data_IF_239171731061
#
_entry.id   IF_239171731061
#
_cell.length_a   1.000
_cell.length_b   1.000
_cell.length_c   1.000
_cell.angle_alpha   90.00
_cell.angle_beta   90.00
_cell.angle_gamma   90.00
#
_symmetry.space_group_name_H-M   'P 1'
#
loop_
_entity.id
_entity.type
_entity.pdbx_description
1 polymer ?
#
# COMPACT_ATOMS: atom_id res chain seq x y z
N UNK A 1 17.45 -20.20 15.19
CA UNK A 1 18.42 -19.83 16.15
C UNK A 1 17.90 -19.78 17.55
N UNK A 2 18.72 -19.66 18.11
CA UNK A 2 18.12 -19.95 20.08
C UNK A 2 17.39 -19.31 20.31
N UNK A 3 17.00 -18.08 19.73
CA UNK A 3 16.18 -17.40 20.88
C UNK A 3 14.52 -17.62 19.57
N UNK A 4 14.54 -18.24 18.94
CA UNK A 4 13.50 -18.68 18.22
C UNK A 4 12.73 -19.97 19.12
N UNK A 5 13.83 -20.90 19.58
CA UNK A 5 13.49 -22.08 20.46
C UNK A 5 12.81 -21.31 22.14
N UNK A 6 13.73 -20.62 22.12
CA UNK A 6 12.95 -19.66 23.87
C UNK A 6 11.58 -19.46 23.63
N UNK A 7 11.29 -18.76 22.35
CA UNK A 7 10.06 -18.10 22.06
C UNK A 7 9.37 -19.36 21.94
N UNK A 8 9.60 -20.16 20.89
CA UNK A 8 8.74 -21.50 20.74
C UNK A 8 7.72 -22.08 22.27
N UNK A 9 8.49 -21.92 23.00
CA UNK A 9 8.13 -22.43 25.07
C UNK A 9 6.55 -21.37 25.53
N UNK A 10 6.74 -20.41 25.04
CA UNK A 10 6.13 -19.43 25.35
C UNK A 10 4.30 -19.71 24.76
N UNK A 11 3.37 -19.37 25.74
CA UNK A 11 1.97 -19.64 25.15
C UNK A 11 1.98 -18.25 24.49
N UNK A 12 1.33 -19.65 22.58
CA UNK A 12 0.91 -19.05 21.75
C UNK A 12 -0.48 -17.80 21.63
N UNK A 13 -1.38 -18.02 23.12
CA UNK A 13 -2.42 -17.27 23.21
C UNK A 13 -2.29 -15.92 24.01
N UNK A 14 -0.92 -15.84 24.32
CA UNK A 14 -0.82 -14.99 25.51
C UNK A 14 -0.30 -13.87 24.69
N UNK A 15 -0.77 -12.51 25.02
CA UNK A 15 0.38 -10.85 24.83
C UNK A 15 1.31 -11.30 25.97
N UNK A 16 2.62 -11.06 25.09
CA UNK A 16 3.34 -10.48 26.19
C UNK A 16 4.18 -9.46 25.89
N UNK A 17 4.62 -8.53 27.27
CA UNK A 17 5.40 -7.67 27.30
C UNK A 17 6.50 -7.60 26.15
N UNK A 18 7.19 -6.02 25.87
CA UNK A 18 8.65 -6.07 25.35
C UNK A 18 9.65 -6.69 26.86
N UNK A 19 9.34 -6.48 28.14
CA UNK A 19 9.64 -6.48 29.31
C UNK A 19 10.19 -8.19 29.62
N UNK A 20 9.05 -8.90 29.36
CA UNK A 20 8.93 -10.28 29.28
C UNK A 20 9.15 -10.80 28.59
N UNK A 21 9.45 -10.75 27.14
CA UNK A 21 10.25 -11.44 26.28
C UNK A 21 11.63 -11.14 26.45
N UNK A 22 12.04 -9.89 27.52
CA UNK A 22 12.95 -9.58 27.48
C UNK A 22 13.86 -10.31 28.49
N UNK A 23 12.87 -10.87 30.07
CA UNK A 23 13.49 -11.73 30.72
C UNK A 23 12.98 -13.08 30.28
N UNK A 24 12.14 -13.58 29.40
CA UNK A 24 12.39 -14.75 28.89
C UNK A 24 13.73 -15.22 27.99
N UNK A 25 14.12 -14.65 27.38
CA UNK A 25 15.40 -14.28 26.42
C UNK A 25 16.78 -14.39 27.51
N UNK A 26 16.78 -13.61 28.76
CA UNK A 26 18.04 -13.48 29.65
C UNK A 26 18.14 -14.92 30.60
N UNK A 27 16.77 -15.51 30.98
CA UNK A 27 16.71 -16.82 31.58
C UNK A 27 17.39 -17.66 30.89
N UNK A 28 17.44 -17.64 29.33
CA UNK A 28 18.12 -18.80 28.79
C UNK A 28 19.47 -18.45 28.38
N UNK A 29 20.02 -17.16 28.25
CA UNK A 29 21.34 -16.60 28.20
C UNK A 29 21.72 -15.29 28.99
N UNK A 30 21.90 -15.39 30.04
CA UNK A 30 22.04 -14.08 30.71
C UNK A 30 22.88 -13.16 30.34
N UNK A 31 23.97 -13.07 29.66
CA UNK A 31 24.93 -12.56 28.81
C UNK A 31 24.35 -11.49 27.83
N UNK A 32 23.10 -11.30 27.89
CA UNK A 32 22.54 -10.61 26.48
C UNK A 32 21.84 -8.99 26.82
N UNK A 33 23.11 -8.51 26.20
CA UNK A 33 22.54 -7.24 26.45
C UNK A 33 20.91 -6.46 25.70
N UNK A 34 21.07 -5.18 26.77
CA UNK A 34 19.77 -4.46 25.64
C UNK A 34 19.61 -4.62 24.95
N UNK A 35 20.84 -4.08 23.95
CA UNK A 35 20.96 -3.48 22.52
C UNK A 35 21.22 -5.13 21.59
N UNK A 36 21.69 -5.86 22.24
CA UNK A 36 21.58 -7.23 21.69
C UNK A 36 19.69 -7.67 20.95
N UNK A 37 19.04 -7.69 22.22
CA UNK A 37 17.69 -7.96 22.44
C UNK A 37 16.88 -7.09 21.80
N UNK A 38 17.22 -5.38 21.62
CA UNK A 38 16.45 -4.81 20.40
C UNK A 38 16.70 -5.20 18.96
N UNK A 39 17.94 -5.38 18.83
CA UNK A 39 18.08 -6.55 17.37
C UNK A 39 17.52 -7.83 17.45
N UNK A 40 17.65 -8.46 18.35
CA UNK A 40 16.25 -10.03 18.03
C UNK A 40 15.15 -9.55 18.64
N UNK A 41 14.48 -8.42 18.74
CA UNK A 41 13.18 -8.39 18.86
C UNK A 41 12.68 -7.77 17.64
N UNK A 42 13.70 -6.82 16.98
CA UNK A 42 13.59 -6.83 15.75
C UNK A 42 13.33 -7.97 14.28
N UNK A 43 14.31 -8.80 14.74
CA UNK A 43 14.61 -9.80 13.85
C UNK A 43 13.59 -10.91 13.71
N UNK A 44 13.30 -10.75 15.04
CA UNK A 44 11.92 -11.89 15.59
C UNK A 44 10.23 -11.19 14.71
N UNK A 45 10.70 -9.85 14.63
CA UNK A 45 8.87 -9.46 13.94
C UNK A 45 9.09 -9.34 12.82
N UNK A 46 10.64 -9.13 11.98
CA UNK A 46 10.50 -9.18 10.54
C UNK A 46 10.64 -10.76 10.04
N UNK A 47 11.08 -11.61 10.54
CA UNK A 47 10.94 -12.78 10.41
C UNK A 47 9.29 -13.46 10.76
N UNK A 48 8.51 -13.00 11.31
CA UNK A 48 7.30 -13.44 11.36
C UNK A 48 7.28 -14.14 12.80
N UNK A 49 8.08 -14.56 13.66
CA UNK A 49 8.14 -15.55 14.93
C UNK A 49 7.50 -14.44 15.63
N UNK A 50 7.02 -13.47 15.92
CA UNK A 50 6.15 -12.68 16.82
C UNK A 50 5.55 -11.22 16.20
N UNK A 51 4.56 -11.19 16.51
CA UNK A 51 3.76 -9.83 15.98
C UNK A 51 3.37 -8.82 16.85
N UNK A 52 3.84 -7.74 16.75
CA UNK A 52 3.04 -6.36 17.16
C UNK A 52 1.69 -6.19 17.15
N UNK A 53 1.01 -6.85 18.17
CA UNK A 53 -0.42 -6.30 18.48
C UNK A 53 -0.33 -4.93 18.58
N UNK A 54 0.29 -4.35 19.99
CA UNK A 54 0.58 -2.22 20.10
C UNK A 54 1.75 -2.17 20.56
N UNK A 55 1.79 -0.76 20.93
CA UNK A 55 3.44 -0.30 20.79
C UNK A 55 3.96 -0.84 22.30
N UNK A 56 4.48 -2.05 22.13
CA UNK A 56 5.11 -2.93 23.37
C UNK A 56 4.62 -3.70 23.29
N UNK A 57 4.15 -4.58 22.91
CA UNK A 57 2.89 -5.41 23.14
C UNK A 57 3.46 -7.05 21.67
N UNK A 58 3.42 -7.91 22.04
CA UNK A 58 3.80 -9.06 20.85
C UNK A 58 3.12 -10.49 21.51
N UNK A 59 2.66 -10.78 20.43
CA UNK A 59 1.81 -11.95 20.38
C UNK A 59 3.25 -13.01 19.44
N UNK A 60 2.98 -14.54 20.00
CA UNK A 60 3.63 -15.31 18.94
C UNK A 60 2.55 -16.02 18.05
N UNK A 61 3.38 -16.20 16.62
CA UNK A 61 2.89 -16.91 15.49
C UNK A 61 2.77 -18.35 15.87
N UNK A 62 1.19 -18.53 16.27
CA UNK A 62 0.60 -20.18 16.82
C UNK A 62 0.52 -20.83 15.20
N UNK A 63 0.22 -19.93 14.23
CA UNK A 63 0.68 -20.62 12.95
C UNK A 63 1.62 -19.96 12.28
N UNK A 64 2.69 -19.89 10.94
CA UNK A 64 2.94 -18.88 10.34
C UNK A 64 1.59 -18.46 9.71
N UNK A 65 0.87 -17.10 10.41
CA UNK A 65 -0.47 -16.32 9.56
C UNK A 65 0.66 -16.12 8.74
N UNK A 66 0.92 -16.81 7.64
CA UNK A 66 0.70 -16.05 6.20
C UNK A 66 1.07 -14.83 6.15
N UNK A 67 2.43 -14.69 6.37
CA UNK A 67 3.26 -13.73 6.93
C UNK A 67 2.50 -12.53 6.01
N UNK A 68 2.06 -11.20 6.80
CA UNK A 68 1.90 -9.99 7.14
C UNK A 68 0.99 -9.93 5.28
N UNK A 69 -0.58 -10.61 5.13
CA UNK A 69 -0.79 -10.44 3.46
C UNK A 69 -0.32 -8.86 2.96
N UNK A 70 0.50 -8.71 2.30
CA UNK A 70 1.12 -7.67 1.59
C UNK A 70 0.29 -7.49 0.81
N UNK A 71 -0.52 -6.42 0.84
CA UNK A 71 -1.27 -5.73 0.07
C UNK A 71 -0.84 -5.83 -1.63
N UNK A 72 -1.85 -6.43 -2.14
CA UNK A 72 -1.47 -6.57 -3.79
C UNK A 72 -2.71 -5.82 -3.94
N UNK A 73 -2.51 -4.77 -4.96
CA UNK A 73 -3.45 -4.19 -5.51
C UNK A 73 -4.45 -4.76 -6.58
N UNK A 74 -5.82 -5.17 -6.52
CA UNK A 74 -6.27 -5.79 -7.24
C UNK A 74 -6.59 -5.36 -8.71
N UNK A 75 -5.60 -5.52 -9.97
CA UNK A 75 -5.16 -5.36 -11.04
C UNK A 75 -6.60 -5.69 -12.02
N UNK A 76 -7.07 -5.22 -12.85
CA UNK A 76 -8.36 -5.28 -13.28
C UNK A 76 -7.32 -5.18 -14.98
N UNK A 77 -8.18 -6.22 -16.40
CA UNK A 77 -7.30 -6.51 -17.22
C UNK A 77 -6.73 -4.84 -17.93
N UNK A 78 -8.13 -3.91 -18.02
CA UNK A 78 -7.94 -2.86 -18.55
C UNK A 78 -6.67 -1.84 -17.95
N UNK A 79 -6.28 -2.17 -16.47
CA UNK A 79 -5.02 -1.37 -15.60
C UNK A 79 -3.98 -2.14 -16.05
N UNK A 80 -3.68 -3.38 -16.01
CA UNK A 80 -2.82 -3.96 -16.86
C UNK A 80 -2.19 -3.69 -18.36
N UNK A 81 -3.05 -3.71 -19.00
CA UNK A 81 -2.64 -3.14 -20.30
C UNK A 81 -2.22 -1.99 -20.74
N UNK A 82 -3.25 -0.92 -20.12
CA UNK A 82 -2.87 0.67 -20.20
C UNK A 82 -1.17 0.62 -19.47
N UNK A 83 -0.91 -0.21 -17.96
CA UNK A 83 0.84 -0.11 -17.45
C UNK A 83 1.70 -1.06 -18.56
N UNK A 84 1.02 -2.00 -19.20
CA UNK A 84 1.90 -2.90 -19.86
C UNK A 84 2.53 -1.30 -20.97
N UNK A 85 1.48 -0.78 -21.54
CA UNK A 85 1.81 0.07 -22.44
C UNK A 85 2.85 0.97 -22.34
N UNK A 86 2.21 1.59 -21.32
CA UNK A 86 3.09 3.19 -21.03
C UNK A 86 4.96 2.18 -20.52
N UNK A 87 4.91 1.36 -19.77
CA UNK A 87 6.16 0.48 -19.59
C UNK A 87 6.62 0.09 -20.95
N UNK A 88 6.18 -0.54 -21.70
CA UNK A 88 7.08 -0.84 -23.15
C UNK A 88 7.57 0.65 -23.73
N UNK A 89 6.57 1.51 -23.61
CA UNK A 89 7.16 2.94 -24.49
C UNK A 89 7.83 3.45 -23.85
N UNK A 90 7.62 4.14 -22.04
CA UNK A 90 8.34 4.85 -21.50
C UNK A 90 9.06 3.83 -20.26
N UNK A 91 10.07 2.84 -20.32
CA UNK A 91 11.03 2.23 -19.59
C UNK A 91 11.37 3.13 -18.30
N UNK A 92 11.70 4.14 -18.45
CA UNK A 92 12.60 4.99 -17.69
C UNK A 92 11.64 5.53 -16.90
N UNK A 93 10.88 6.35 -17.22
CA UNK A 93 9.37 7.02 -16.18
C UNK A 93 8.88 6.08 -15.57
N UNK A 94 9.08 6.85 -14.03
CA UNK A 94 8.53 6.18 -13.12
C UNK A 94 6.84 6.58 -12.83
N UNK A 95 6.12 5.97 -12.82
CA UNK A 95 4.42 5.84 -12.52
C UNK A 95 4.07 5.20 -11.87
N UNK A 96 2.36 5.35 -11.53
CA UNK A 96 1.96 4.30 -10.41
C UNK A 96 0.73 4.24 -11.19
N UNK A 97 -0.26 2.75 -11.32
CA UNK A 97 -1.33 3.03 -11.61
C UNK A 97 -2.36 2.41 -10.04
N UNK A 98 -3.49 2.87 -10.66
CA UNK A 98 -4.62 2.66 -9.49
C UNK A 98 -5.96 2.42 -10.13
N UNK A 99 -6.89 1.67 -9.78
CA UNK A 99 -8.34 1.44 -10.06
C UNK A 99 -8.97 2.03 -9.01
N UNK A 100 -10.03 2.64 -8.93
CA UNK A 100 -10.89 3.43 -7.92
C UNK A 100 -11.79 2.56 -7.13
N UNK A 101 -11.94 1.20 -8.15
CA UNK A 101 -12.62 0.36 -6.97
C UNK A 101 -11.68 -0.78 -6.20
N UNK A 102 -10.64 -0.23 -6.52
CA UNK A 102 -9.82 -0.81 -5.28
C UNK A 102 -9.96 -0.48 -4.14
N UNK A 103 -10.13 0.80 -3.81
CA UNK A 103 -11.06 0.88 -2.83
C UNK A 103 -12.18 0.91 -2.24
N UNK A 104 -12.89 -0.26 -2.81
CA UNK A 104 -14.05 -1.49 -2.22
C UNK A 104 -14.02 -2.07 -1.37
N UNK A 105 -12.19 -2.28 -1.41
CA UNK A 105 -11.99 -3.19 -0.13
C UNK A 105 -11.79 -2.19 1.60
N UNK A 106 -11.86 -0.93 1.33
CA UNK A 106 -11.47 -0.16 2.54
C UNK A 106 -12.80 0.91 2.81
N UNK A 107 -13.90 1.11 1.86
CA UNK A 107 -14.56 2.18 1.98
C UNK A 107 -16.04 1.22 2.12
N UNK A 108 -17.01 1.74 3.05
CA UNK A 108 -18.31 1.34 3.09
C UNK A 108 -19.05 1.18 2.31
N UNK A 109 -19.18 2.29 1.33
CA UNK A 109 -19.76 2.53 0.08
C UNK A 109 -19.02 1.70 -0.92
N UNK A 110 -19.77 1.08 -1.67
CA UNK A 110 -19.18 0.53 -2.86
C UNK A 110 -18.41 2.03 -3.96
N UNK A 111 -17.88 1.63 -4.95
CA UNK A 111 -17.57 2.73 -5.96
C UNK A 111 -18.32 2.08 -7.35
N UNK A 112 -19.48 2.98 -7.45
CA UNK A 112 -19.94 2.89 -8.60
C UNK A 112 -19.76 3.17 -9.89
N UNK A 113 -18.34 3.94 -9.90
CA UNK A 113 -17.56 3.65 -11.34
C UNK A 113 -16.22 4.30 -11.24
N UNK A 114 -15.81 2.75 -12.18
CA UNK A 114 -14.39 2.91 -12.29
C UNK A 114 -13.55 4.07 -12.76
N UNK A 115 -12.98 4.97 -12.42
CA UNK A 115 -11.67 5.80 -12.81
C UNK A 115 -10.31 5.00 -12.64
N UNK A 116 -9.70 4.86 -13.64
CA UNK A 116 -8.42 4.85 -13.71
C UNK A 116 -7.59 5.49 -13.32
N UNK A 117 -6.81 5.72 -12.36
CA UNK A 117 -5.67 6.74 -11.98
C UNK A 117 -4.04 6.45 -12.68
N UNK A 118 -3.48 7.20 -13.27
CA UNK A 118 -2.04 6.92 -13.68
C UNK A 118 -1.14 8.19 -13.06
N UNK A 119 -0.80 7.55 -12.11
CA UNK A 119 0.40 9.51 -11.76
C UNK A 119 1.63 8.83 -12.19
N UNK A 120 1.62 9.98 -13.00
CA UNK A 120 3.13 9.86 -13.72
C UNK A 120 4.27 11.22 -13.34
N UNK A 121 5.48 10.71 -13.11
CA UNK A 121 6.60 12.18 -12.95
C UNK A 121 6.23 13.48 -13.76
N UNK A 122 6.79 14.40 -12.78
CA UNK A 122 6.05 15.66 -13.51
C UNK A 122 6.50 16.09 -14.99
N UNK A 123 7.66 15.64 -15.10
CA UNK A 123 8.66 16.10 -16.40
C UNK A 123 7.72 14.87 -17.35
N UNK A 124 7.75 13.94 -17.45
CA UNK A 124 7.25 13.04 -18.66
C UNK A 124 5.50 13.10 -18.50
N UNK A 125 4.84 13.61 -17.65
CA UNK A 125 3.38 13.07 -17.88
C UNK A 125 2.56 13.63 -19.11
N UNK A 126 3.47 15.09 -19.72
CA UNK A 126 2.65 15.00 -20.99
C UNK A 126 2.71 14.23 -22.43
N UNK A 127 3.86 13.37 -22.13
CA UNK A 127 4.34 12.84 -22.82
C UNK A 127 3.42 11.61 -22.77
N UNK A 128 3.22 10.77 -21.49
CA UNK A 128 2.62 9.51 -21.75
C UNK A 128 1.05 10.19 -22.22
N UNK A 129 0.71 11.77 -21.48
CA UNK A 129 -0.81 11.65 -22.03
C UNK A 129 -0.85 11.26 -23.40
N UNK A 130 -0.17 12.07 -24.26
CA UNK A 130 -0.09 12.11 -25.84
C UNK A 130 -0.38 10.52 -26.30
N UNK A 131 0.47 10.25 -25.99
CA UNK A 131 0.89 8.56 -25.91
C UNK A 131 -0.47 8.05 -25.58
N UNK A 132 -0.99 8.17 -24.47
CA UNK A 132 -2.24 7.45 -24.30
C UNK A 132 -3.29 7.89 -24.99
N UNK A 133 -3.35 8.82 -25.32
CA UNK A 133 -4.81 9.59 -26.53
C UNK A 133 -4.83 8.96 -27.81
N UNK A 134 -3.51 8.34 -28.11
CA UNK A 134 -3.51 7.86 -29.25
C UNK A 134 -3.41 6.20 -29.29
N UNK A 135 -3.55 5.86 -28.26
CA UNK A 135 -3.37 4.17 -27.96
C UNK A 135 -5.06 3.53 -27.02
N UNK A 136 -5.57 4.42 -26.29
CA UNK A 136 -6.71 4.22 -26.12
C UNK A 136 -7.93 4.65 -26.55
N UNK A 137 -9.29 4.50 -26.60
CA UNK A 137 -10.29 5.04 -27.39
C UNK A 137 -11.42 6.10 -25.81
N UNK A 138 -10.52 4.98 -24.48
CA UNK A 138 -10.92 5.39 -23.14
C UNK A 138 -10.46 7.15 -22.99
N UNK A 139 -11.86 7.83 -22.62
CA UNK A 139 -11.62 9.36 -22.21
C UNK A 139 -10.73 9.48 -20.69
N UNK A 140 -9.54 9.98 -21.76
CA UNK A 140 -8.47 10.76 -20.86
C UNK A 140 -8.40 12.14 -19.77
N UNK A 141 -8.18 12.65 -18.86
CA UNK A 141 -8.13 13.91 -18.43
C UNK A 141 -7.02 14.13 -17.43
N UNK A 142 -6.35 15.02 -18.02
CA UNK A 142 -5.03 15.49 -17.20
C UNK A 142 -5.50 16.72 -16.48
N UNK A 143 -4.98 16.24 -15.18
CA UNK A 143 -4.79 16.76 -14.32
C UNK A 143 -6.40 17.77 -14.02
N UNK A 144 -7.49 17.29 -14.18
CA UNK A 144 -8.68 18.08 -14.37
C UNK A 144 -9.42 18.46 -12.94
N UNK A 145 -9.37 19.54 -12.64
CA UNK A 145 -10.16 20.45 -11.89
C UNK A 145 -11.87 20.12 -11.45
N UNK A 146 -12.15 20.18 -10.60
CA UNK A 146 -12.98 19.70 -9.73
C UNK A 146 -14.65 20.40 -11.19
N UNK A 147 -14.17 21.40 -11.56
CA UNK A 147 -15.30 21.75 -12.34
C UNK A 147 -14.94 20.50 -13.75
N UNK A 148 -14.01 20.44 -14.38
CA UNK A 148 -13.80 19.63 -15.12
C UNK A 148 -14.05 18.36 -15.05
N UNK A 149 -13.39 17.64 -14.05
CA UNK A 149 -14.27 16.64 -13.39
C UNK A 149 -15.71 16.00 -13.56
N UNK A 150 -16.23 17.26 -13.03
CA UNK A 150 -17.93 17.12 -12.42
C UNK A 150 -18.39 17.20 -14.15
N UNK A 151 -17.60 17.81 -15.27
CA UNK A 151 -17.94 17.60 -16.27
C UNK A 151 -18.07 16.75 -17.83
N UNK A 152 -16.57 16.08 -17.50
CA UNK A 152 -16.07 15.10 -18.16
C UNK A 152 -15.74 13.97 -17.41
N UNK A 153 -15.77 13.68 -16.08
CA UNK A 153 -15.34 12.36 -15.63
C UNK A 153 -16.78 11.17 -15.67
N UNK A 154 -17.28 11.22 -16.40
CA UNK A 154 -18.82 10.68 -16.88
C UNK A 154 -18.48 9.32 -17.21
N UNK A 155 -18.75 8.04 -16.91
CA UNK A 155 -18.43 6.55 -16.85
C UNK A 155 -16.80 6.43 -16.92
N UNK A 156 -16.30 5.56 -17.30
CA UNK A 156 -15.14 4.91 -16.99
C UNK A 156 -14.19 5.53 -18.05
N UNK A 157 -13.14 6.63 -16.90
CA UNK A 157 -12.30 7.18 -17.36
C UNK A 157 -10.92 7.33 -16.72
N UNK A 158 -9.68 7.53 -17.47
CA UNK A 158 -8.52 7.38 -17.34
C UNK A 158 -8.39 9.02 -16.31
N UNK A 159 -7.65 8.98 -15.62
CA UNK A 159 -7.25 10.86 -14.65
C UNK A 159 -5.98 10.14 -14.75
N UNK A 160 -5.21 11.23 -15.30
CA UNK A 160 -3.46 11.42 -15.15
C UNK A 160 -3.37 12.63 -14.32
N UNK A 161 -2.36 12.03 -13.29
CA UNK A 161 -1.86 13.57 -12.18
C UNK A 161 -0.44 13.30 -11.81
N UNK A 162 0.60 13.97 -11.76
CA UNK A 162 1.36 14.24 -11.08
C UNK A 162 1.60 13.03 -10.07
N UNK A 163 2.61 11.91 -10.20
CA UNK A 163 3.59 11.45 -8.87
C UNK A 163 4.16 11.92 -8.54
N UNK A 164 4.02 12.20 -6.71
CA UNK A 164 4.73 12.95 -5.48
C UNK A 164 6.18 12.30 -6.02
N UNK A 165 7.52 13.40 -5.85
CA UNK A 165 9.16 12.57 -6.10
C UNK A 165 9.05 11.62 -4.78
N UNK A 166 8.33 11.98 -3.93
CA UNK A 166 8.77 10.74 -2.85
C UNK A 166 7.50 9.84 -2.55
N UNK A 167 6.97 9.59 -3.43
CA UNK A 167 6.20 8.59 -3.33
C UNK A 167 6.86 6.85 -3.58
N UNK A 168 6.30 6.00 -2.26
CA UNK A 168 7.28 5.11 -2.32
C UNK A 168 6.93 3.72 -3.63
N UNK A 169 7.66 3.48 -3.98
CA UNK A 169 8.32 2.37 -5.04
C UNK A 169 7.17 1.23 -5.12
N UNK A 170 6.31 1.20 -5.90
CA UNK A 170 5.89 -0.21 -5.98
C UNK A 170 6.81 -1.35 -6.58
N UNK A 171 6.73 -2.47 -5.35
CA UNK A 171 7.80 -3.26 -5.91
C UNK A 171 7.00 -4.42 -6.83
N UNK A 172 5.70 -4.07 -7.39
CA UNK A 172 4.84 -5.14 -8.03
C UNK A 172 4.95 -4.42 -9.65
N UNK A 173 5.04 -6.04 -10.31
CA UNK A 173 5.78 -5.49 -11.90
C UNK A 173 4.69 -5.13 -13.05
N UNK A 174 3.56 -4.30 -12.38
CA UNK A 174 2.69 -3.81 -12.86
C UNK A 174 2.91 -2.12 -12.27
N UNK A 175 3.38 -1.86 -11.70
CA UNK A 175 3.39 -0.36 -11.35
C UNK A 175 2.20 -0.46 -10.21
N UNK A 176 1.19 -0.95 -9.68
CA UNK A 176 0.19 -1.24 -8.89
C UNK A 176 0.85 0.03 -7.83
N UNK A 177 -0.67 1.07 -7.31
CA UNK A 177 -0.01 1.35 -6.15
C UNK A 177 0.05 0.43 -4.43
N UNK A 178 0.78 0.65 -3.78
CA UNK A 178 1.23 0.41 -2.50
C UNK A 178 0.30 0.89 -1.31
N UNK A 179 0.04 0.29 -0.37
CA UNK A 179 -1.14 0.32 0.57
C UNK A 179 -0.39 1.95 1.09
N UNK A 180 0.62 1.86 1.69
CA UNK A 180 1.57 3.00 2.13
C UNK A 180 1.09 4.55 1.16
N UNK A 181 1.04 4.20 -0.58
CA UNK A 181 0.39 5.69 -1.13
C UNK A 181 -0.70 5.81 -1.44
N UNK A 182 -1.64 4.73 -1.56
CA UNK A 182 -2.55 4.55 -1.35
C UNK A 182 -3.61 5.03 -0.21
N UNK A 183 -3.17 5.59 1.20
CA UNK A 183 -3.70 6.03 2.12
C UNK A 183 -2.89 7.45 2.05
N UNK A 184 -1.76 7.55 1.95
CA UNK A 184 -1.26 9.22 1.87
C UNK A 184 -2.05 9.74 0.49
N UNK A 185 -2.71 9.43 -0.65
CA UNK A 185 -3.42 10.16 -1.81
C UNK A 185 -4.90 10.11 -1.63
N UNK A 186 -5.58 9.64 -0.73
CA UNK A 186 -6.81 9.35 -0.34
C UNK A 186 -7.10 10.52 0.39
N UNK A 187 -6.09 11.50 1.79
CA UNK A 187 -6.55 12.40 2.19
C UNK A 187 -5.69 13.60 1.57
N UNK A 188 -4.91 13.54 0.83
CA UNK A 188 -4.20 14.33 0.25
C UNK A 188 -4.04 14.51 -1.58
N UNK A 189 -4.99 14.06 -2.04
CA UNK A 189 -4.86 14.11 -3.66
C UNK A 189 -6.49 14.37 -3.60
N UNK A 190 -6.49 15.92 -4.23
CA UNK A 190 -7.94 16.54 -4.60
C UNK A 190 -8.25 15.98 -5.25
N UNK A 191 -8.20 14.84 -6.28
CA UNK A 191 -8.97 14.11 -7.16
C UNK A 191 -9.63 12.44 -6.66
N UNK A 192 -8.82 12.89 -5.77
CA UNK A 192 -9.21 11.30 -4.61
C UNK A 192 -10.18 11.62 -4.09
N UNK A 193 -10.82 12.94 -3.30
CA UNK A 193 -11.90 13.52 -2.79
C UNK A 193 -13.44 13.44 -3.53
N UNK A 194 -13.10 13.13 -4.95
CA UNK A 194 -14.09 13.30 -5.87
C UNK A 194 -14.72 11.77 -5.66
N UNK A 195 -13.85 10.92 -5.31
CA UNK A 195 -14.39 9.89 -5.62
C UNK A 195 -15.48 8.65 -4.70
N UNK A 196 -15.54 9.70 -3.37
CA UNK A 196 -16.06 9.63 -1.91
C UNK A 196 -16.49 10.37 -0.96
N UNK A 197 -17.56 10.02 -0.15
CA UNK A 197 -17.80 11.03 0.67
C UNK A 197 -17.02 11.11 1.95
N UNK A 198 -16.87 11.88 1.93
CA UNK A 198 -16.04 12.39 3.53
C UNK A 198 -16.24 11.78 4.74
N UNK A 199 -17.42 11.18 4.78
CA UNK A 199 -18.03 10.01 5.67
C UNK A 199 -17.03 8.86 6.11
N UNK A 200 -16.91 8.62 4.55
CA UNK A 200 -15.66 7.24 4.78
C UNK A 200 -14.40 6.75 4.91
N UNK A 201 -13.78 8.53 5.08
CA UNK A 201 -12.58 8.49 5.54
C UNK A 201 -12.23 7.97 7.30
N UNK A 202 -13.69 8.65 8.10
CA UNK A 202 -13.32 7.43 9.43
C UNK A 202 -12.98 5.60 9.80
N UNK A 203 -13.84 5.70 8.36
CA UNK A 203 -13.15 3.74 8.96
C UNK A 203 -12.36 3.39 8.24
N UNK A 204 -11.83 4.38 7.47
CA UNK A 204 -10.22 4.07 6.96
C UNK A 204 -8.71 4.23 8.10
N UNK A 205 -9.37 4.80 8.61
CA UNK A 205 -8.12 5.28 10.09
C UNK A 205 -8.08 5.06 11.20
N UNK A 206 -9.80 4.69 11.31
CA UNK A 206 -10.52 4.04 13.15
C UNK A 206 -11.00 2.47 12.75
#
# INVERSE_FOLDING_TARGET
MWYEDVVCQLNKEQVYTRQQIYEALVNEKTELTYNSFKWIISKMVDNGIISRKQRGEYVLQSNPISGKQIYKPLMNEQLQEISEKIKARFPHVNFVCFASVQLNEFLNHLIGRNTIFIMVEKYAIDFVFRFLQEETTVHILLKPSKKEWDAYCTGDNIVMLNLVSESPKSVDEYRGMCIEQLLVDIVAEKNFQYLYSRSELLYIYF
#
